data_IF_210696813260
#
_entry.id   IF_210696813260
#
_cell.length_a   1.000
_cell.length_b   1.000
_cell.length_c   1.000
_cell.angle_alpha   90.00
_cell.angle_beta   90.00
_cell.angle_gamma   90.00
#
_symmetry.space_group_name_H-M   'P 1'
#
loop_
_entity.id
_entity.type
_entity.pdbx_description
1 polymer ?
#
# COMPACT_ATOMS: atom_id res chain seq x y z
N UNK A 1 15.94 17.50 32.45
CA UNK A 1 14.49 16.64 31.97
C UNK A 1 15.67 15.95 30.65
N UNK A 2 15.69 14.73 30.98
CA UNK A 2 16.38 13.51 29.70
C UNK A 2 15.89 13.81 28.61
N UNK A 3 16.66 14.26 27.37
CA UNK A 3 16.37 14.16 26.09
C UNK A 3 16.20 12.29 25.26
N UNK A 4 15.35 11.96 25.33
CA UNK A 4 15.49 10.27 24.65
C UNK A 4 16.00 10.76 22.91
N UNK A 5 17.30 10.35 22.90
CA UNK A 5 17.86 10.39 21.66
C UNK A 5 17.29 9.03 20.98
N UNK A 6 16.17 9.19 20.09
CA UNK A 6 16.00 7.81 18.85
C UNK A 6 16.61 7.48 17.79
N UNK A 7 17.56 7.87 18.22
CA UNK A 7 18.97 6.97 17.21
C UNK A 7 19.12 5.86 17.71
N UNK A 8 19.33 4.73 17.05
CA UNK A 8 19.63 3.01 17.01
C UNK A 8 18.32 2.29 17.77
N UNK A 9 17.12 2.12 17.06
CA UNK A 9 16.64 1.48 17.95
C UNK A 9 16.71 0.06 17.76
N UNK A 10 18.02 -0.56 16.95
CA UNK A 10 18.89 -2.05 16.78
C UNK A 10 19.94 -2.45 18.03
N UNK A 11 20.29 -1.09 19.09
CA UNK A 11 20.74 -1.70 19.91
C UNK A 11 20.46 -2.05 21.58
N UNK A 12 19.21 -1.57 21.93
CA UNK A 12 18.63 -2.11 22.99
C UNK A 12 17.10 -1.91 22.80
N UNK A 13 16.30 -2.70 21.95
CA UNK A 13 15.16 -3.46 22.17
C UNK A 13 14.54 -4.37 23.30
N UNK A 14 13.99 -3.90 23.84
CA UNK A 14 13.27 -4.75 24.72
C UNK A 14 12.67 -6.37 24.35
N UNK A 15 12.75 -7.30 25.07
CA UNK A 15 12.88 -8.28 24.56
C UNK A 15 11.26 -8.62 23.90
N UNK A 16 10.05 -8.00 24.33
CA UNK A 16 8.78 -8.11 24.45
C UNK A 16 8.42 -6.72 24.07
N UNK A 17 8.27 -5.84 22.83
CA UNK A 17 7.22 -4.70 22.77
C UNK A 17 5.78 -5.10 23.32
N UNK A 18 4.83 -4.55 24.04
CA UNK A 18 3.67 -4.92 24.29
C UNK A 18 2.91 -3.93 22.81
N UNK A 19 1.46 -3.85 22.95
CA UNK A 19 0.35 -3.71 22.11
C UNK A 19 0.72 -2.20 21.71
N UNK A 20 0.75 -1.62 23.06
CA UNK A 20 0.84 0.00 22.92
C UNK A 20 2.33 0.19 22.32
N UNK A 21 3.16 0.17 23.31
CA UNK A 21 4.69 0.78 22.65
C UNK A 21 4.30 -0.04 20.96
N UNK A 22 4.02 -0.69 20.30
CA UNK A 22 4.45 -1.26 19.34
C UNK A 22 3.41 -0.23 18.38
N UNK A 23 1.92 0.10 18.91
CA UNK A 23 1.67 1.20 17.78
C UNK A 23 1.96 2.68 18.63
N UNK A 24 3.09 3.01 19.33
CA UNK A 24 3.76 4.13 19.16
C UNK A 24 4.28 4.22 18.53
N UNK A 25 5.57 3.34 18.32
CA UNK A 25 6.66 2.91 17.12
C UNK A 25 6.37 2.61 16.13
N UNK A 26 5.15 2.28 15.42
CA UNK A 26 4.33 2.66 14.31
C UNK A 26 4.11 4.01 13.94
N UNK A 27 3.69 5.03 14.77
CA UNK A 27 3.10 6.50 14.50
C UNK A 27 4.58 6.74 14.26
N UNK A 28 5.63 6.96 15.41
CA UNK A 28 7.03 7.37 15.46
C UNK A 28 7.57 7.19 14.01
N UNK A 29 7.64 5.59 13.58
CA UNK A 29 8.29 5.86 12.09
C UNK A 29 6.78 6.21 10.97
N UNK A 30 6.02 6.64 11.26
CA UNK A 30 4.71 7.50 9.98
C UNK A 30 5.12 8.73 9.91
N UNK A 31 5.19 9.25 11.49
CA UNK A 31 5.85 10.46 11.41
C UNK A 31 7.34 10.91 10.65
N UNK A 32 7.91 10.24 11.01
CA UNK A 32 9.40 10.25 10.26
C UNK A 32 9.47 10.12 9.01
N UNK A 33 8.59 9.30 8.01
CA UNK A 33 8.27 8.86 6.88
C UNK A 33 7.70 10.31 6.23
N UNK A 34 6.67 10.86 6.97
CA UNK A 34 6.17 11.91 6.40
C UNK A 34 6.85 13.40 6.90
N UNK A 35 7.21 13.51 7.65
CA UNK A 35 8.47 14.53 7.37
C UNK A 35 9.69 14.41 6.68
N UNK A 36 9.89 13.48 6.90
CA UNK A 36 10.92 12.91 5.41
C UNK A 36 10.43 13.42 4.33
N UNK A 37 9.20 12.54 3.92
CA UNK A 37 8.85 12.75 2.52
C UNK A 37 8.38 14.53 2.25
N UNK A 38 8.02 14.94 2.88
CA UNK A 38 8.32 16.76 2.78
C UNK A 38 9.11 16.88 2.67
N UNK A 39 10.38 17.06 3.37
CA UNK A 39 11.60 17.57 2.94
C UNK A 39 11.96 16.90 1.91
N UNK A 40 12.11 15.85 1.43
CA UNK A 40 12.43 15.56 -0.16
C UNK A 40 11.65 16.33 -1.05
N UNK A 41 10.05 16.47 -0.97
CA UNK A 41 9.30 17.38 -1.84
C UNK A 41 10.36 18.95 -2.20
N UNK A 42 10.74 19.39 -0.78
CA UNK A 42 11.26 20.61 -0.59
C UNK A 42 12.14 20.89 -1.21
N UNK A 43 12.85 19.74 -1.77
CA UNK A 43 14.54 19.95 -2.01
C UNK A 43 14.57 19.93 -3.54
N UNK A 44 13.36 19.85 -4.07
CA UNK A 44 13.45 19.67 -5.60
C UNK A 44 13.06 21.04 -5.97
N UNK A 45 13.64 21.92 -6.18
CA UNK A 45 13.76 23.35 -6.75
C UNK A 45 13.11 23.70 -7.90
N UNK A 46 13.37 22.72 -9.33
CA UNK A 46 12.73 22.90 -10.74
C UNK A 46 12.31 22.31 -10.91
N UNK A 47 11.07 22.39 -11.64
CA UNK A 47 9.67 22.16 -12.56
C UNK A 47 10.13 21.43 -13.44
N UNK A 48 11.66 20.54 -13.75
CA UNK A 48 11.95 19.24 -14.31
C UNK A 48 10.80 18.25 -13.89
N UNK A 49 10.38 17.50 -14.55
CA UNK A 49 9.70 16.03 -13.97
C UNK A 49 10.16 14.71 -14.11
N UNK A 50 11.28 14.93 -13.15
CA UNK A 50 12.14 13.86 -12.58
C UNK A 50 11.21 13.01 -11.87
N UNK A 51 9.95 12.77 -12.48
CA UNK A 51 9.14 11.25 -12.34
C UNK A 51 10.25 10.51 -11.16
N UNK A 52 10.39 10.71 -9.44
CA UNK A 52 10.57 9.56 -9.04
C UNK A 52 9.54 9.30 -8.03
N UNK A 53 9.43 8.06 -8.00
CA UNK A 53 8.27 7.57 -7.22
C UNK A 53 8.74 7.34 -5.81
N UNK A 54 7.71 7.81 -5.40
CA UNK A 54 8.02 7.96 -3.39
C UNK A 54 8.99 7.29 -2.75
N UNK A 55 9.24 5.94 -2.98
CA UNK A 55 9.78 4.66 -2.52
C UNK A 55 11.60 5.23 -3.52
N UNK A 56 11.53 5.70 -4.59
CA UNK A 56 12.88 6.06 -5.16
C UNK A 56 13.50 6.94 -4.78
N UNK A 57 12.35 7.89 -4.33
CA UNK A 57 12.71 8.76 -3.50
C UNK A 57 13.80 8.75 -2.18
N UNK A 58 13.07 8.49 -1.55
CA UNK A 58 14.05 7.73 -0.75
C UNK A 58 14.88 6.85 -0.53
N UNK A 59 15.22 6.02 -1.60
CA UNK A 59 16.53 5.14 -2.35
C UNK A 59 17.61 6.22 -2.91
N UNK A 60 17.20 7.27 -2.84
CA UNK A 60 18.13 8.09 -3.05
C UNK A 60 19.07 9.01 -1.86
N UNK A 61 18.32 9.03 -0.67
CA UNK A 61 18.64 9.87 0.18
C UNK A 61 19.20 9.20 1.71
N UNK A 62 20.65 8.89 2.25
CA UNK A 62 21.00 7.78 3.14
C UNK A 62 20.61 7.99 4.27
N UNK A 63 19.68 8.83 4.91
CA UNK A 63 18.91 9.06 5.97
C UNK A 63 17.88 8.09 5.88
N UNK A 64 17.21 8.56 4.65
CA UNK A 64 16.06 7.99 4.29
C UNK A 64 15.72 6.26 4.22
N UNK A 65 17.01 6.20 3.62
CA UNK A 65 17.41 4.44 3.48
C UNK A 65 17.62 3.32 5.05
N UNK A 66 17.68 3.81 6.19
CA UNK A 66 17.83 3.56 7.11
C UNK A 66 15.99 3.16 8.05
N UNK A 67 15.61 4.49 7.67
CA UNK A 67 14.29 4.26 7.79
C UNK A 67 13.34 3.71 6.98
N UNK A 68 13.69 3.39 6.03
CA UNK A 68 13.07 2.44 4.72
C UNK A 68 13.42 0.66 5.72
N UNK A 69 14.90 0.91 5.84
CA UNK A 69 14.93 -0.59 6.59
C UNK A 69 14.61 -0.61 7.99
N UNK A 70 13.68 0.35 8.62
CA UNK A 70 13.43 0.11 9.90
C UNK A 70 11.91 -0.59 9.84
N UNK A 71 11.45 -0.10 8.38
CA UNK A 71 9.79 -0.58 8.64
C UNK A 71 10.09 -1.74 7.89
N UNK A 72 10.91 -2.08 6.96
CA UNK A 72 10.88 -3.09 6.17
C UNK A 72 11.07 -4.21 6.82
N UNK A 73 12.29 -4.38 8.19
CA UNK A 73 12.58 -5.05 9.21
C UNK A 73 11.16 -5.36 9.98
N UNK A 74 10.98 -4.59 10.39
CA UNK A 74 9.50 -4.93 11.74
C UNK A 74 8.41 -6.74 11.12
N UNK A 75 8.57 -7.12 10.32
CA UNK A 75 7.76 -8.35 10.04
C UNK A 75 8.78 -9.44 10.46
N UNK A 76 10.20 -9.11 10.16
CA UNK A 76 10.92 -10.08 10.30
C UNK A 76 11.15 -10.18 11.87
N UNK A 77 11.91 -9.13 12.30
CA UNK A 77 12.84 -9.08 13.59
C UNK A 77 11.57 -9.08 15.08
N UNK A 78 10.17 -8.38 14.25
CA UNK A 78 9.15 -8.41 15.54
C UNK A 78 7.77 -9.34 14.69
N UNK A 79 7.82 -10.04 14.09
CA UNK A 79 6.36 -10.74 13.14
C UNK A 79 5.56 -10.95 14.38
N UNK A 80 6.04 -11.15 15.66
CA UNK A 80 4.84 -11.61 16.89
C UNK A 80 4.26 -10.09 17.13
N UNK A 81 4.98 -8.76 16.91
CA UNK A 81 3.70 -7.52 16.80
C UNK A 81 3.03 -7.23 15.66
N UNK A 82 2.70 -8.23 14.38
CA UNK A 82 2.06 -7.79 13.36
C UNK A 82 1.04 -9.23 13.01
N UNK A 83 0.95 -9.57 14.41
CA UNK A 83 0.37 -11.40 14.00
C UNK A 83 -0.72 -11.88 14.80
N UNK A 84 -1.39 -12.65 14.49
CA UNK A 84 -2.71 -12.57 15.86
C UNK A 84 -3.60 -11.58 16.12
N UNK A 85 -3.40 -12.09 17.11
CA UNK A 85 -4.17 -10.95 18.27
C UNK A 85 -3.83 -8.85 17.90
N UNK A 86 -2.99 -9.11 17.48
CA UNK A 86 -2.49 -7.82 17.03
C UNK A 86 -2.54 -6.91 15.61
N UNK A 87 -3.97 -7.04 15.68
CA UNK A 87 -4.45 -6.85 14.14
C UNK A 87 -4.68 -5.26 13.55
N UNK A 88 -4.52 -4.22 14.64
CA UNK A 88 -4.58 -2.95 14.60
C UNK A 88 -2.66 -2.30 14.27
N UNK A 89 -1.75 -3.26 15.16
CA UNK A 89 -0.62 -2.89 14.62
C UNK A 89 -0.39 -3.69 12.95
N UNK A 90 -0.72 -4.57 12.34
CA UNK A 90 -0.79 -4.92 11.05
C UNK A 90 -1.39 -3.88 10.27
N UNK A 91 -2.79 -3.61 10.83
CA UNK A 91 -3.35 -2.05 10.13
C UNK A 91 -2.56 -0.87 9.91
N UNK A 92 -1.73 -0.37 10.63
CA UNK A 92 -0.78 0.60 10.64
C UNK A 92 0.27 0.20 9.93
N UNK A 93 0.93 -1.04 10.20
CA UNK A 93 2.27 -1.11 9.13
C UNK A 93 1.95 -1.36 8.10
N UNK A 94 0.76 -1.95 7.48
CA UNK A 94 0.40 -1.88 6.01
C UNK A 94 -0.09 -0.53 5.36
N UNK A 95 -0.20 0.57 6.04
CA UNK A 95 -0.82 1.65 5.93
C UNK A 95 0.65 2.66 5.75
N UNK A 96 1.32 2.24 6.53
CA UNK A 96 3.02 2.77 6.54
C UNK A 96 3.51 2.42 4.68
N UNK A 97 3.41 1.19 4.95
CA UNK A 97 3.72 0.46 3.76
C UNK A 97 3.22 1.19 2.48
N UNK A 98 1.91 1.38 2.03
CA UNK A 98 1.50 2.05 1.64
C UNK A 98 1.75 3.48 1.13
N UNK A 99 2.25 4.30 1.99
CA UNK A 99 2.30 5.50 2.35
C UNK A 99 4.08 5.71 1.72
N UNK A 100 4.73 4.66 1.52
CA UNK A 100 5.92 4.33 1.05
C UNK A 100 6.42 3.93 -0.53
N UNK A 101 4.73 3.19 -1.24
CA UNK A 101 5.06 3.01 -2.05
C UNK A 101 4.28 3.27 -3.41
N UNK A 102 3.44 4.64 -2.76
CA UNK A 102 2.15 5.06 -3.30
C UNK A 102 2.53 6.48 -3.15
N UNK A 103 1.82 7.38 -4.12
CA UNK A 103 2.20 8.65 -4.18
C UNK A 103 0.20 8.79 -3.64
N UNK A 104 0.46 9.23 -2.82
CA UNK A 104 -1.51 9.25 -2.42
C UNK A 104 -2.48 10.90 -2.86
N UNK A 105 -1.40 11.53 -3.22
CA UNK A 105 -1.96 13.23 -3.88
C UNK A 105 -2.04 12.69 -5.10
N UNK A 106 -0.85 12.14 -5.74
CA UNK A 106 -1.31 11.77 -7.43
C UNK A 106 -2.86 10.89 -7.23
N UNK A 107 -2.62 9.86 -6.58
CA UNK A 107 -3.21 9.46 -6.84
C UNK A 107 -5.39 9.84 -6.25
N UNK A 108 -5.12 10.74 -5.74
CA UNK A 108 -6.38 11.39 -5.43
C UNK A 108 -6.61 12.68 -6.34
N UNK A 109 -5.41 12.96 -6.68
CA UNK A 109 -5.76 13.91 -7.91
C UNK A 109 -6.31 13.41 -9.27
N UNK A 110 -5.84 12.31 -9.54
CA UNK A 110 -6.08 11.09 -10.02
C UNK A 110 -7.69 10.77 -10.70
N UNK A 111 -7.84 10.79 -8.97
CA UNK A 111 -9.47 11.10 -8.88
C UNK A 111 -10.48 11.93 -9.13
N UNK A 112 -9.80 13.02 -9.24
CA UNK A 112 -10.96 14.03 -9.57
C UNK A 112 -10.64 15.49 -8.77
N UNK A 113 -9.82 15.23 -7.40
CA UNK A 113 -9.68 16.09 -6.47
C UNK A 113 -9.47 17.46 -7.01
N UNK A 114 -8.48 18.15 -8.39
CA UNK A 114 -8.14 19.28 -8.59
C UNK A 114 -8.65 19.60 -9.86
N UNK A 115 -10.23 18.62 -10.14
CA UNK A 115 -10.70 18.92 -11.43
C UNK A 115 -10.12 17.94 -12.77
N UNK A 116 -10.75 17.48 -13.60
CA UNK A 116 -10.85 17.06 -14.93
C UNK A 116 -9.33 17.05 -15.34
N UNK A 117 -8.98 18.14 -15.72
CA UNK A 117 -7.81 18.99 -16.42
C UNK A 117 -6.29 17.77 -15.89
N UNK A 118 -6.59 18.56 -14.50
CA UNK A 118 -5.43 17.77 -13.61
C UNK A 118 -5.55 16.77 -13.30
N UNK A 119 -6.47 15.63 -13.13
CA UNK A 119 -6.80 13.70 -13.27
C UNK A 119 -6.35 13.52 -14.46
N UNK A 120 -6.92 14.14 -15.71
CA UNK A 120 -6.32 13.39 -17.11
C UNK A 120 -4.64 13.64 -16.97
N UNK A 121 -3.89 14.43 -16.75
CA UNK A 121 -2.62 14.66 -16.43
C UNK A 121 -1.67 13.98 -15.27
N UNK A 122 -2.66 13.49 -14.50
CA UNK A 122 -1.85 12.81 -13.23
C UNK A 122 -2.43 11.50 -13.74
N UNK A 123 -3.10 10.79 -14.32
CA UNK A 123 -3.45 9.54 -14.48
C UNK A 123 -2.45 8.85 -15.79
N UNK A 124 -1.85 9.43 -16.80
CA UNK A 124 -0.74 9.33 -17.14
C UNK A 124 0.54 9.00 -16.27
N UNK A 125 0.52 9.54 -15.07
CA UNK A 125 1.77 8.77 -14.19
C UNK A 125 1.13 8.19 -13.63
N UNK A 126 0.29 7.71 -13.05
CA UNK A 126 -0.57 6.52 -12.50
C UNK A 126 -0.78 5.38 -13.05
N UNK A 127 -0.68 5.41 -14.48
CA UNK A 127 -0.08 4.24 -15.12
C UNK A 127 1.27 3.75 -15.58
N UNK A 128 2.25 4.89 -15.57
CA UNK A 128 3.47 4.29 -15.05
C UNK A 128 3.88 3.98 -14.01
N UNK A 129 3.33 4.54 -12.94
CA UNK A 129 3.32 3.84 -11.63
C UNK A 129 2.50 2.69 -11.13
N UNK A 130 1.35 2.13 -12.01
CA UNK A 130 0.87 0.73 -11.93
C UNK A 130 1.52 -0.05 -12.66
N UNK A 131 3.02 0.01 -13.50
CA UNK A 131 3.51 -0.94 -14.51
C UNK A 131 4.64 -1.72 -13.24
N UNK A 132 4.96 -0.87 -12.28
CA UNK A 132 6.09 -0.92 -10.78
C UNK A 132 5.77 -1.86 -10.18
N UNK A 133 6.98 -2.29 -9.99
CA UNK A 133 6.99 -3.15 -8.83
C UNK A 133 6.51 -2.75 -7.47
N UNK A 134 6.52 -1.40 -6.87
CA UNK A 134 5.98 -1.25 -5.73
C UNK A 134 4.45 -0.87 -6.10
N UNK A 135 3.51 -0.32 -7.38
CA UNK A 135 2.76 -0.62 -7.21
C UNK A 135 1.80 -1.59 -6.56
N UNK A 136 2.27 -2.35 -7.68
CA UNK A 136 1.88 -3.70 -6.99
C UNK A 136 2.49 -4.31 -5.26
N UNK A 137 2.90 -3.75 -4.68
CA UNK A 137 3.17 -4.16 -3.54
C UNK A 137 2.27 -3.00 -2.53
N UNK A 138 1.70 -1.88 -3.07
CA UNK A 138 1.12 -1.16 -2.73
C UNK A 138 -0.48 -1.90 -2.42
N UNK A 139 -0.55 -2.22 -3.77
CA UNK A 139 -2.01 -3.34 -3.85
C UNK A 139 -2.23 -4.29 -2.85
N UNK A 140 -1.30 -5.28 -2.67
CA UNK A 140 -0.97 -6.18 -1.33
C UNK A 140 -1.44 -5.67 -0.59
N UNK A 141 -0.33 -4.38 0.05
CA UNK A 141 -1.00 -3.68 1.31
C UNK A 141 -2.04 -3.10 1.58
N UNK A 142 -2.65 -2.71 0.49
CA UNK A 142 -4.15 -2.36 0.49
C UNK A 142 -4.73 -3.63 0.38
N UNK A 143 -5.25 -4.73 -0.11
CA UNK A 143 -5.77 -5.85 0.42
C UNK A 143 -5.54 -6.41 1.66
N UNK A 144 -4.24 -6.48 2.03
CA UNK A 144 -4.49 -7.04 3.63
C UNK A 144 -5.01 -5.66 4.53
N UNK A 145 -4.96 -4.46 4.42
CA UNK A 145 -6.02 -3.59 4.89
C UNK A 145 -7.64 -4.34 5.12
N UNK A 146 -7.69 -4.07 3.94
CA UNK A 146 -9.59 -4.78 3.45
C UNK A 146 -10.05 -5.82 4.44
N UNK A 147 -8.53 -6.80 4.09
CA UNK A 147 -9.12 -8.23 5.35
C UNK A 147 -9.05 -7.56 6.44
N UNK A 148 -7.99 -7.60 7.08
CA UNK A 148 -8.22 -6.67 8.51
C UNK A 148 -9.39 -6.48 8.50
N UNK A 149 -9.69 -5.39 8.10
CA UNK A 149 -10.83 -4.99 8.40
C UNK A 149 -12.32 -4.93 8.38
N UNK A 150 -12.19 -6.18 7.22
CA UNK A 150 -13.58 -6.86 7.07
C UNK A 150 -13.56 -7.94 8.62
N UNK A 151 -12.38 -9.01 8.54
CA UNK A 151 -12.47 -9.65 9.47
C UNK A 151 -12.55 -9.40 10.99
N UNK A 152 -12.66 -7.94 11.00
CA UNK A 152 -11.67 -7.85 12.91
C UNK A 152 -12.78 -6.85 13.62
N UNK A 153 -13.97 -6.71 12.93
CA UNK A 153 -14.77 -6.00 13.88
C UNK A 153 -13.79 -4.68 14.50
N UNK A 154 -13.10 -3.88 13.98
CA UNK A 154 -12.41 -2.50 14.19
C UNK A 154 -12.89 -1.53 13.37
N UNK A 155 -13.52 -0.76 14.36
CA UNK A 155 -14.14 0.22 14.04
C UNK A 155 -14.01 1.54 14.21
N UNK A 156 -13.18 1.71 15.79
CA UNK A 156 -12.77 2.43 16.40
C UNK A 156 -11.17 2.35 16.86
N UNK A 157 -10.35 3.81 16.67
CA UNK A 157 -9.05 3.10 17.35
C UNK A 157 -8.29 5.03 17.23
N UNK A 158 -7.87 4.80 18.74
CA UNK A 158 -7.18 6.31 19.06
C UNK A 158 -6.03 6.56 18.39
N UNK A 159 -5.34 5.41 17.90
CA UNK A 159 -4.12 5.50 17.45
C UNK A 159 -4.21 5.22 15.69
N UNK A 160 -5.17 4.50 15.22
CA UNK A 160 -5.09 4.46 13.66
C UNK A 160 -6.30 5.05 13.28
N UNK A 161 -7.01 6.13 12.32
CA UNK A 161 -7.97 5.95 11.67
C UNK A 161 -8.61 5.09 10.90
N UNK A 162 -9.07 3.74 10.96
CA UNK A 162 -9.52 2.96 9.78
C UNK A 162 -10.26 3.75 8.70
N UNK A 163 -10.73 4.27 8.81
CA UNK A 163 -11.81 4.78 7.77
C UNK A 163 -10.71 5.67 6.43
N UNK A 164 -9.94 6.02 7.01
CA UNK A 164 -8.63 6.74 6.63
C UNK A 164 -8.02 5.83 5.57
N UNK A 165 -7.80 4.54 6.69
CA UNK A 165 -6.58 3.69 5.97
C UNK A 165 -7.17 2.93 4.98
N UNK A 166 -8.67 2.81 5.11
CA UNK A 166 -9.73 1.96 4.05
C UNK A 166 -9.74 3.01 3.08
N UNK A 167 -10.10 3.83 2.82
CA UNK A 167 -10.03 4.87 1.61
C UNK A 167 -8.51 5.14 1.22
N UNK A 168 -7.89 5.52 1.60
CA UNK A 168 -6.84 5.40 0.92
C UNK A 168 -6.14 4.01 0.23
N UNK A 169 -6.53 2.83 1.10
CA UNK A 169 -6.63 1.31 0.32
C UNK A 169 -7.32 1.21 -0.90
N UNK A 170 -8.23 1.82 -0.96
CA UNK A 170 -9.24 1.59 -1.91
C UNK A 170 -9.07 2.70 -3.12
N UNK A 171 -8.23 3.52 -3.26
CA UNK A 171 -7.97 4.81 -3.88
C UNK A 171 -6.72 3.82 -4.56
N UNK A 172 -5.70 2.86 -3.93
CA UNK A 172 -4.46 2.49 -4.32
C UNK A 172 -5.01 1.17 -5.68
N UNK A 173 -5.78 0.57 -4.36
CA UNK A 173 -6.64 -1.02 -5.45
C UNK A 173 -6.87 -0.23 -6.88
N UNK A 174 -8.10 0.42 -6.30
CA UNK A 174 -8.75 0.92 -7.73
C UNK A 174 -8.27 2.00 -8.67
N UNK A 175 -7.45 2.97 -8.35
CA UNK A 175 -6.63 3.09 -9.25
C UNK A 175 -5.80 2.66 -10.31
N UNK A 176 -5.03 1.08 -9.54
CA UNK A 176 -4.38 0.20 -9.95
C UNK A 176 -4.88 -0.25 -11.22
N UNK A 177 -6.40 -0.99 -10.80
CA UNK A 177 -7.19 -1.73 -11.31
C UNK A 177 -7.96 -0.98 -12.29
N UNK A 178 -7.67 0.21 -12.04
CA UNK A 178 -8.45 1.28 -13.67
C UNK A 178 -7.45 1.29 -14.66
N UNK A 179 -5.94 1.59 -14.52
CA UNK A 179 -5.40 1.67 -15.23
C UNK A 179 -4.16 0.95 -15.75
N UNK A 180 -4.45 -0.50 -14.81
CA UNK A 180 -3.19 -1.30 -15.09
C UNK A 180 -3.64 -2.14 -16.68
N UNK A 181 -2.92 -2.62 -16.87
CA UNK A 181 -3.65 -3.35 -18.76
C UNK A 181 -2.42 -4.52 -19.07
N UNK A 182 -3.20 -5.33 -18.69
CA UNK A 182 -2.15 -7.05 -18.78
C UNK A 182 -3.29 -7.49 -20.00
N UNK A 183 -3.46 -6.80 -20.96
CA UNK A 183 -4.18 -7.41 -22.59
C UNK A 183 -3.04 -8.52 -23.38
N UNK A 184 -2.41 -8.91 -22.46
CA UNK A 184 -1.27 -9.74 -22.79
C UNK A 184 -1.07 -11.22 -22.16
N UNK A 185 -1.60 -11.15 -21.01
CA UNK A 185 -1.84 -12.48 -20.05
C UNK A 185 -2.60 -13.91 -20.94
N UNK A 186 -1.61 -14.80 -21.32
CA UNK A 186 -1.86 -16.01 -22.42
C UNK A 186 -3.56 -16.15 -21.53
N UNK A 187 -4.41 -16.59 -21.89
CA UNK A 187 -5.52 -16.90 -21.64
C UNK A 187 -5.24 -18.43 -20.59
N UNK A 188 -5.49 -18.02 -19.58
CA UNK A 188 -5.57 -19.58 -18.54
C UNK A 188 -4.13 -19.48 -17.49
N UNK A 189 -3.52 -18.20 -17.52
CA UNK A 189 -2.57 -18.17 -16.85
C UNK A 189 -2.75 -18.09 -15.06
N UNK A 190 -1.93 -18.65 -14.25
CA UNK A 190 -2.75 -18.57 -12.84
C UNK A 190 -3.13 -17.18 -12.63
N UNK A 191 -4.25 -17.37 -11.96
CA UNK A 191 -4.90 -16.09 -11.12
C UNK A 191 -4.20 -15.33 -10.00
N UNK A 192 -3.72 -14.56 -9.63
CA UNK A 192 -2.75 -14.21 -7.91
C UNK A 192 -4.26 -13.54 -6.90
N UNK A 193 -4.66 -14.46 -6.00
CA UNK A 193 -5.77 -13.78 -5.34
C UNK A 193 -5.21 -12.74 -4.43
N UNK A 194 -5.54 -11.57 -4.48
CA UNK A 194 -4.89 -10.23 -3.35
C UNK A 194 -5.33 -11.06 -2.29
N UNK A 195 -6.54 -11.21 -1.38
CA UNK A 195 -6.92 -11.28 -0.12
C UNK A 195 -6.18 -12.62 0.13
N UNK A 196 -4.87 -13.05 0.04
CA UNK A 196 -4.53 -14.30 0.12
C UNK A 196 -3.39 -13.84 1.49
N UNK A 197 -2.94 -15.34 2.48
CA UNK A 197 -1.84 -14.44 3.21
C UNK A 197 -0.69 -14.29 2.52
N UNK A 198 -0.13 -13.15 3.10
CA UNK A 198 1.45 -12.59 2.94
C UNK A 198 2.45 -12.90 3.56
N UNK A 199 3.47 -14.07 3.49
CA UNK A 199 4.58 -14.43 4.32
C UNK A 199 5.13 -12.93 4.04
N UNK A 200 5.49 -11.48 4.51
CA UNK A 200 6.29 -10.84 4.29
C UNK A 200 7.74 -10.64 4.79
N UNK A 201 7.87 -11.65 5.50
CA UNK A 201 9.43 -12.16 6.04
C UNK A 201 9.92 -12.83 4.70
N UNK A 202 9.05 -13.15 3.81
CA UNK A 202 10.02 -13.93 2.69
C UNK A 202 9.69 -12.89 1.35
N UNK A 203 8.92 -11.69 1.26
CA UNK A 203 8.91 -10.75 0.60
C UNK A 203 9.69 -9.44 0.20
N UNK A 204 10.86 -9.25 1.81
CA UNK A 204 11.56 -8.33 2.31
C UNK A 204 11.31 -7.25 1.22
N UNK A 205 12.45 -6.60 0.47
CA UNK A 205 12.95 -5.35 -0.22
C UNK A 205 11.78 -5.24 -1.38
N UNK A 206 11.50 -6.47 -2.25
CA UNK A 206 10.77 -6.15 -3.33
C UNK A 206 9.77 -5.22 -3.74
N UNK A 207 10.25 -4.48 -4.61
CA UNK A 207 8.93 -3.69 -4.86
C UNK A 207 9.43 -2.36 -4.73
N UNK A 208 10.89 -2.25 -3.41
CA UNK A 208 10.75 -0.51 -3.09
C UNK A 208 12.21 -0.13 -3.28
N UNK A 209 13.04 -0.70 -4.28
CA UNK A 209 14.29 -0.28 -5.12
C UNK A 209 15.36 -1.21 -4.00
N UNK A 210 16.26 -0.96 -4.75
CA UNK A 210 17.38 -2.35 -3.96
C UNK A 210 18.07 -1.65 -2.65
N UNK A 211 17.11 -0.85 -2.16
CA UNK A 211 17.08 0.04 -0.72
C UNK A 211 17.82 -0.57 0.29
N UNK A 212 18.44 -2.19 0.25
CA UNK A 212 18.50 -3.20 1.15
C UNK A 212 19.86 -4.04 0.09
N UNK A 213 20.65 -2.97 -0.34
CA UNK A 213 22.13 -3.66 -0.60
C UNK A 213 22.73 -4.55 0.69
N UNK A 214 22.00 -4.14 1.98
CA UNK A 214 22.62 -4.84 3.38
C UNK A 214 21.64 -6.58 3.63
N UNK A 215 20.72 -6.40 3.07
CA UNK A 215 19.93 -7.47 3.17
C UNK A 215 20.35 -8.93 2.30
N UNK A 216 21.03 -9.81 2.77
CA UNK A 216 22.00 -10.77 1.77
C UNK A 216 21.59 -10.96 0.80
N UNK A 217 22.17 -10.68 -0.83
CA UNK A 217 21.67 -11.59 -1.92
C UNK A 217 21.66 -13.11 -1.58
N UNK A 218 20.33 -14.11 -1.83
CA UNK A 218 20.49 -14.96 -1.63
C UNK A 218 21.29 -15.79 -2.18
N UNK A 219 21.89 -16.43 -1.49
CA UNK A 219 22.53 -17.52 -2.31
C UNK A 219 21.91 -17.96 -3.58
N UNK A 220 22.32 -18.64 -4.58
CA UNK A 220 21.79 -19.01 -5.90
C UNK A 220 21.07 -20.81 -5.03
N UNK A 221 20.01 -20.54 -4.14
CA UNK A 221 19.61 -22.06 -3.69
C UNK A 221 19.06 -23.21 -4.93
N UNK A 222 19.78 -23.38 -4.87
CA UNK A 222 19.53 -25.03 -5.74
C UNK A 222 18.04 -25.43 -5.44
N UNK A 223 17.06 -25.24 -6.25
CA UNK A 223 15.56 -26.29 -6.50
C UNK A 223 15.49 -26.84 -5.37
N UNK A 224 15.34 -26.74 -3.84
CA UNK A 224 14.56 -27.20 -3.11
C UNK A 224 13.22 -26.80 -3.16
N UNK A 225 12.01 -27.73 -3.46
CA UNK A 225 10.79 -27.40 -3.27
C UNK A 225 10.39 -26.62 -2.38
N UNK A 226 10.37 -25.48 -2.28
CA UNK A 226 9.27 -24.41 -1.29
C UNK A 226 7.94 -24.40 -1.72
N UNK A 227 6.96 -24.53 -0.82
CA UNK A 227 5.52 -24.42 -0.70
C UNK A 227 5.35 -23.59 -2.22
N UNK A 228 4.50 -24.16 -3.32
CA UNK A 228 4.38 -23.38 -4.41
C UNK A 228 3.67 -22.09 -3.85
N UNK A 229 3.43 -21.58 -3.01
CA UNK A 229 3.13 -19.88 -2.72
C UNK A 229 4.13 -19.11 -2.44
N UNK A 230 4.99 -19.42 -1.55
CA UNK A 230 6.20 -18.45 -1.57
C UNK A 230 6.65 -17.97 -2.91
N UNK A 231 6.19 -18.25 -4.26
CA UNK A 231 6.93 -18.22 -5.29
C UNK A 231 6.11 -16.99 -6.04
N UNK A 232 4.15 -17.12 -5.72
CA UNK A 232 3.62 -16.47 -6.45
C UNK A 232 3.30 -15.00 -6.33
N UNK A 233 3.35 -14.87 -4.60
CA UNK A 233 3.68 -13.45 -4.09
C UNK A 233 4.19 -12.37 -4.88
N UNK A 234 5.63 -13.35 -5.11
CA UNK A 234 7.30 -12.64 -5.51
C UNK A 234 7.08 -12.43 -7.07
N UNK A 235 6.44 -13.51 -7.80
CA UNK A 235 6.38 -13.94 -9.19
C UNK A 235 5.13 -12.38 -9.59
N UNK A 236 4.25 -12.30 -8.73
CA UNK A 236 3.25 -11.12 -9.01
C UNK A 236 4.02 -9.95 -8.72
N UNK A 237 4.82 -9.43 -7.54
CA UNK A 237 5.44 -8.10 -7.34
C UNK A 237 6.25 -8.05 -8.76
N UNK A 238 7.14 -8.85 -9.05
CA UNK A 238 7.75 -8.99 -10.82
C UNK A 238 7.35 -8.65 -11.79
N UNK A 239 6.35 -9.24 -11.96
CA UNK A 239 6.07 -9.39 -13.47
C UNK A 239 4.02 -9.29 -13.66
N UNK A 240 3.87 -8.84 -12.42
CA UNK A 240 1.91 -8.75 -12.28
C UNK A 240 1.31 -10.34 -12.90
N UNK A 241 0.17 -10.26 -13.40
CA UNK A 241 -0.61 -10.76 -13.56
C UNK A 241 -1.91 -10.60 -13.70
N UNK A 242 -3.01 -11.49 -13.85
CA UNK A 242 -4.66 -12.00 -13.74
C UNK A 242 -4.52 -11.44 -12.32
N UNK A 243 -5.92 -10.53 -11.84
CA UNK A 243 -5.71 -10.80 -10.30
C UNK A 243 -7.20 -11.67 -9.50
N UNK A 244 -7.36 -12.12 -8.41
CA UNK A 244 -8.83 -12.12 -8.01
C UNK A 244 -8.67 -11.22 -7.10
N UNK A 245 -10.01 -11.27 -6.28
CA UNK A 245 -10.22 -10.55 -5.07
C UNK A 245 -11.41 -11.32 -4.36
N UNK A 246 -11.36 -12.00 -3.54
CA UNK A 246 -12.29 -12.53 -2.78
C UNK A 246 -12.79 -14.00 -4.38
N UNK A 247 -11.87 -14.74 -4.40
CA UNK A 247 -11.93 -15.52 -5.40
C UNK A 247 -12.57 -15.01 -6.92
N UNK A 248 -13.18 -14.10 -7.06
CA UNK A 248 -13.57 -13.19 -8.18
C UNK A 248 -12.64 -12.25 -8.95
N UNK A 249 -12.22 -13.46 -10.39
CA UNK A 249 -11.35 -12.73 -11.60
C UNK A 249 -11.79 -11.21 -11.66
N UNK A 250 -11.17 -10.32 -11.53
CA UNK A 250 -11.03 -8.74 -11.67
C UNK A 250 -10.20 -8.55 -13.17
N UNK A 251 -11.28 -8.42 -13.97
CA UNK A 251 -11.08 -7.88 -15.55
C UNK A 251 -10.80 -6.53 -15.09
N UNK A 252 -9.36 -5.87 -15.57
CA UNK A 252 -9.20 -4.46 -15.65
C UNK A 252 -9.84 -3.34 -16.19
N UNK A 253 -9.67 -2.24 -15.64
CA UNK A 253 -10.71 -1.25 -16.30
C UNK A 253 -11.54 -0.49 -15.84
N UNK A 254 -12.31 0.51 -15.83
CA UNK A 254 -13.30 1.33 -15.16
C UNK A 254 -14.36 0.87 -14.27
N UNK A 255 -15.00 -0.28 -14.94
CA UNK A 255 -15.99 -1.10 -14.40
C UNK A 255 -15.62 -2.01 -13.21
N UNK A 256 -14.14 -2.46 -13.41
CA UNK A 256 -13.80 -3.51 -12.14
C UNK A 256 -13.30 -2.50 -11.11
N UNK A 257 -12.78 -1.07 -11.19
CA UNK A 257 -12.17 -0.24 -10.87
C UNK A 257 -13.40 0.27 -9.63
N UNK A 258 -14.72 0.45 -10.67
CA UNK A 258 -16.16 0.90 -9.81
C UNK A 258 -16.18 -0.09 -8.90
N UNK A 259 -15.90 -1.60 -9.36
CA UNK A 259 -16.35 -2.64 -8.43
C UNK A 259 -15.71 -2.80 -7.23
N UNK A 260 -14.28 -2.25 -7.26
CA UNK A 260 -13.54 -2.49 -6.46
C UNK A 260 -13.51 -1.43 -5.12
N UNK A 261 -13.84 0.05 -5.65
CA UNK A 261 -13.88 0.75 -4.59
C UNK A 261 -15.42 0.56 -3.87
N UNK A 262 -16.33 0.48 -4.82
CA UNK A 262 -17.76 -0.14 -4.18
C UNK A 262 -17.81 -0.99 -2.78
N UNK A 263 -16.53 -2.21 -2.96
CA UNK A 263 -16.53 -3.24 -2.09
C UNK A 263 -16.03 -2.81 -0.66
N UNK A 264 -15.10 -1.69 -0.83
CA UNK A 264 -13.75 -0.94 -0.05
C UNK A 264 -15.77 0.45 0.68
N UNK A 265 -16.38 0.95 -0.16
CA UNK A 265 -17.42 1.75 0.87
C UNK A 265 -18.45 0.81 1.24
N UNK A 266 -18.81 -0.22 0.75
CA UNK A 266 -19.50 -1.27 1.58
C UNK A 266 -19.09 -1.43 3.22
N UNK A 267 -17.53 -1.75 3.18
CA UNK A 267 -16.65 -2.14 4.39
C UNK A 267 -17.04 -0.73 5.46
N UNK A 268 -16.62 0.73 4.49
CA UNK A 268 -16.69 1.30 5.22
C UNK A 268 -18.03 1.64 5.97
N UNK A 269 -19.31 1.22 5.28
CA UNK A 269 -20.66 2.29 6.13
C UNK A 269 -20.59 1.19 7.11
N UNK A 270 -19.73 0.02 7.14
CA UNK A 270 -19.86 -0.62 8.92
C UNK A 270 -19.45 0.05 9.87
N UNK A 271 -18.52 0.73 9.70
CA UNK A 271 -18.24 1.58 10.40
C UNK A 271 -19.26 2.51 11.36
N UNK A 272 -20.49 2.77 11.35
CA UNK A 272 -21.49 3.52 11.94
C UNK A 272 -21.27 4.54 11.64
N UNK A 273 -22.34 5.15 12.53
CA UNK A 273 -23.28 6.57 12.87
C UNK A 273 -22.05 7.74 12.57
N UNK A 274 -20.73 7.96 12.50
CA UNK A 274 -19.57 8.62 12.88
C UNK A 274 -18.98 8.82 11.76
N UNK A 275 -18.90 9.80 10.99
CA UNK A 275 -17.87 10.29 9.77
C UNK A 275 -17.22 9.45 8.51
N UNK A 276 -17.59 8.07 9.09
CA UNK A 276 -17.43 6.99 8.01
C UNK A 276 -18.56 7.25 6.33
N UNK A 277 -19.36 8.37 6.81
CA UNK A 277 -20.37 8.78 5.47
C UNK A 277 -19.56 9.69 4.87
N UNK A 278 -18.37 10.71 5.11
CA UNK A 278 -17.44 11.63 4.14
C UNK A 278 -17.12 10.69 3.00
N UNK A 279 -15.98 9.77 3.90
CA UNK A 279 -15.16 9.10 2.56
C UNK A 279 -15.82 8.16 1.87
N UNK A 280 -16.79 7.18 2.74
CA UNK A 280 -17.53 6.82 1.62
C UNK A 280 -18.77 6.92 0.32
N UNK A 281 -19.30 8.53 1.06
CA UNK A 281 -19.96 9.07 -0.06
C UNK A 281 -19.07 9.35 -1.37
N UNK A 282 -17.73 9.77 -1.02
CA UNK A 282 -16.36 10.56 -1.81
C UNK A 282 -16.04 9.23 -2.69
N UNK A 283 -15.99 7.46 -2.07
CA UNK A 283 -15.39 6.70 -2.69
C UNK A 283 -16.53 6.77 -3.62
N UNK A 284 -17.96 6.73 -3.53
CA UNK A 284 -19.12 6.72 -4.32
C UNK A 284 -18.95 7.69 -5.66
N UNK A 285 -18.64 8.40 -5.46
CA UNK A 285 -18.86 10.30 -6.04
C UNK A 285 -17.59 9.69 -7.37
N UNK A 286 -16.52 9.48 -6.38
CA UNK A 286 -15.46 8.91 -7.56
C UNK A 286 -15.87 7.56 -8.40
N UNK A 287 -16.54 6.30 -7.90
CA UNK A 287 -17.17 5.35 -8.60
C UNK A 287 -18.06 6.03 -9.69
N UNK A 288 -18.61 7.41 -9.36
CA UNK A 288 -20.24 7.49 -10.01
C UNK A 288 -19.76 9.08 -11.73
N UNK A 289 -18.35 9.57 -11.09
CA UNK A 289 -18.57 10.56 -12.01
C UNK A 289 -17.97 10.11 -13.36
N UNK A 290 -17.51 8.69 -13.64
CA UNK A 290 -16.95 8.40 -15.34
C UNK A 290 -17.99 7.70 -15.96
N UNK A 291 -18.85 8.03 -15.80
CA UNK A 291 -19.91 7.57 -16.74
C UNK A 291 -21.47 7.55 -16.66
N UNK A 292 -22.31 9.10 -16.35
CA UNK A 292 -23.52 9.37 -16.31
C UNK A 292 -23.36 10.07 -17.41
N UNK A 293 -22.92 9.58 -18.56
CA UNK A 293 -23.53 10.45 -19.82
C UNK A 293 -24.54 9.63 -20.54
N UNK A 294 -25.65 9.20 -20.11
CA UNK A 294 -27.04 8.74 -20.57
C UNK A 294 -27.08 9.54 -21.76
N UNK A 295 -26.40 9.31 -22.96
CA UNK A 295 -27.30 9.73 -24.44
C UNK A 295 -28.26 9.48 -24.17
N UNK A 296 -29.73 10.38 -24.17
CA UNK A 296 -31.08 10.51 -24.63
C UNK A 296 -30.60 10.53 -26.20
N UNK A 297 -30.54 9.60 -26.71
CA UNK A 297 -31.04 9.96 -28.83
C UNK A 297 -31.72 8.52 -28.53
#
# INVERSE_FOLDING_TARGET
MPRINMCNIHATSPSTLNNNSAQILLRALYLKVMATRSRLMEKTPHPEPRQVSPIEAFAMDSKAKSLLSDVLLLPATHGSILSGRNRMNALGWNYLCITLTADIDLLEIASGRDGLGAASAALVRVVEWSQSTSARRAVLHAAQVFDILDSSRIRESHLTRPDLVLFVSALVISQYVLVCNHNNAPLGGPTFELLQDIDWAKIRDEGLGAVTGFLLPSPPLEHQRAPAMSNTAQSFLQKGGPISFGGEFQKFGHIAARRMARKFAHLMDGFGKWDGCSYSRLLRAMCGFVGEDDGEY
#
